data_IF_120994308613
#
_entry.id   IF_120994308613
#
_cell.length_a   1.000
_cell.length_b   1.000
_cell.length_c   1.000
_cell.angle_alpha   90.00
_cell.angle_beta   90.00
_cell.angle_gamma   90.00
#
_symmetry.space_group_name_H-M   'P 1'
#
loop_
_entity.id
_entity.type
_entity.pdbx_description
1 polymer ?
#
# COMPACT_ATOMS: atom_id res chain seq x y z
N UNK A 1 -57.23 23.32 -51.12
CA UNK A 1 -56.00 22.08 -50.60
C UNK A 1 -54.94 22.59 -49.75
N UNK A 2 -54.85 21.97 -48.93
CA UNK A 2 -53.89 22.80 -47.33
C UNK A 2 -53.10 21.70 -46.92
N UNK A 3 -51.95 21.23 -47.40
CA UNK A 3 -51.10 20.32 -47.11
C UNK A 3 -50.43 20.35 -46.12
N UNK A 4 -51.01 19.57 -44.61
CA UNK A 4 -49.80 19.74 -43.61
C UNK A 4 -48.60 18.85 -43.50
N UNK A 5 -47.32 18.97 -43.17
CA UNK A 5 -46.45 19.07 -43.06
C UNK A 5 -46.07 18.51 -42.05
N UNK A 6 -45.97 17.12 -41.24
CA UNK A 6 -45.76 16.52 -39.99
C UNK A 6 -44.44 16.45 -39.86
N UNK A 7 -43.67 17.31 -39.22
CA UNK A 7 -42.03 16.78 -38.55
C UNK A 7 -42.09 16.34 -37.68
N UNK A 8 -41.55 15.09 -38.11
CA UNK A 8 -41.09 14.04 -36.98
C UNK A 8 -39.66 14.38 -36.29
N UNK A 9 -39.87 15.18 -35.44
CA UNK A 9 -38.16 14.85 -34.26
C UNK A 9 -38.12 13.72 -33.85
N UNK A 10 -36.15 13.36 -34.07
CA UNK A 10 -36.18 12.05 -33.48
C UNK A 10 -35.35 12.84 -32.88
N UNK A 11 -35.83 12.33 -31.07
CA UNK A 11 -34.72 12.49 -30.08
C UNK A 11 -34.11 11.12 -29.68
N UNK A 12 -32.78 11.73 -30.23
CA UNK A 12 -31.58 10.96 -30.00
C UNK A 12 -31.49 10.57 -28.12
N UNK A 13 -31.45 9.53 -28.30
CA UNK A 13 -31.41 9.36 -26.68
C UNK A 13 -29.72 8.90 -26.30
N UNK A 14 -29.46 10.03 -25.67
CA UNK A 14 -27.94 9.21 -25.34
C UNK A 14 -27.56 8.68 -23.98
N UNK A 15 -27.60 7.47 -24.21
CA UNK A 15 -26.95 6.61 -22.93
C UNK A 15 -25.90 7.19 -22.66
N UNK A 16 -25.73 7.91 -21.34
CA UNK A 16 -24.33 8.10 -20.46
C UNK A 16 -24.07 6.79 -19.95
N UNK A 17 -23.13 6.25 -20.59
CA UNK A 17 -22.20 4.95 -19.71
C UNK A 17 -21.96 5.39 -18.65
N UNK A 18 -22.77 4.86 -17.42
CA UNK A 18 -21.92 5.36 -15.88
C UNK A 18 -20.54 4.93 -15.78
N UNK A 19 -19.39 4.99 -15.55
CA UNK A 19 -18.21 4.89 -15.16
C UNK A 19 -18.53 3.70 -14.63
N UNK A 20 -18.03 2.34 -14.88
CA UNK A 20 -18.26 0.76 -13.90
C UNK A 20 -17.11 1.20 -12.79
N UNK A 21 -18.20 1.46 -11.42
CA UNK A 21 -17.08 0.96 -10.55
C UNK A 21 -16.51 -0.18 -10.67
N UNK A 22 -14.72 -0.10 -10.07
CA UNK A 22 -14.13 -0.47 -9.96
C UNK A 22 -14.60 -1.79 -9.03
N UNK A 23 -15.26 -3.19 -9.52
CA UNK A 23 -15.56 -4.36 -8.34
C UNK A 23 -14.54 -4.97 -7.90
N UNK A 24 -13.06 -4.98 -9.22
CA UNK A 24 -11.90 -6.19 -8.41
C UNK A 24 -11.39 -6.16 -6.82
N UNK A 25 -12.08 -7.59 -6.32
CA UNK A 25 -11.20 -7.56 -4.72
C UNK A 25 -10.30 -7.84 -5.15
N UNK A 26 -8.86 -6.67 -4.68
CA UNK A 26 -7.65 -6.73 -4.62
C UNK A 26 -7.36 -7.32 -3.90
N UNK A 27 -6.55 -8.70 -4.01
CA UNK A 27 -6.20 -9.66 -3.17
C UNK A 27 -4.71 -9.33 -3.60
N UNK A 28 -3.94 -9.12 -2.61
CA UNK A 28 -2.54 -9.02 -3.17
C UNK A 28 -1.68 -9.94 -2.73
N UNK A 29 -0.50 -10.18 -3.43
CA UNK A 29 0.20 -11.04 -3.21
C UNK A 29 1.26 -10.95 -2.37
N UNK A 30 1.70 -12.01 -1.37
CA UNK A 30 2.17 -12.00 -0.33
C UNK A 30 3.85 -12.09 -0.77
N UNK A 31 4.86 -11.69 0.31
CA UNK A 31 6.35 -12.04 -0.13
C UNK A 31 7.04 -12.32 1.24
N UNK A 32 8.02 -12.59 1.35
CA UNK A 32 8.31 -13.47 2.79
C UNK A 32 9.61 -12.57 2.42
N UNK A 33 10.37 -12.03 3.97
CA UNK A 33 12.02 -11.76 4.02
C UNK A 33 12.28 -13.08 4.74
N UNK A 34 13.73 -13.55 4.79
CA UNK A 34 14.68 -14.66 5.24
C UNK A 34 14.11 -14.26 6.78
N UNK A 35 13.89 -12.86 7.39
CA UNK A 35 13.75 -12.70 8.47
C UNK A 35 12.21 -13.32 9.32
N UNK A 36 11.62 -13.71 8.20
CA UNK A 36 10.12 -14.04 8.41
C UNK A 36 8.88 -12.82 8.07
N UNK A 37 9.66 -11.88 8.27
CA UNK A 37 8.74 -10.61 8.03
C UNK A 37 7.86 -10.66 6.81
N UNK A 38 6.59 -10.71 6.43
CA UNK A 38 5.48 -10.67 5.32
C UNK A 38 5.07 -9.21 5.15
N UNK A 39 5.29 -8.99 3.59
CA UNK A 39 4.41 -7.99 2.62
C UNK A 39 3.60 -8.32 2.02
N UNK A 40 2.03 -8.17 2.29
CA UNK A 40 0.60 -8.60 1.42
C UNK A 40 1.04 -6.80 0.75
N UNK A 41 1.22 -6.76 -1.13
CA UNK A 41 1.10 -5.73 -1.62
C UNK A 41 -0.08 -5.65 -2.52
N UNK A 42 -0.88 -4.74 -1.68
CA UNK A 42 -2.35 -4.83 -2.34
C UNK A 42 -2.81 -3.66 -3.13
N UNK A 43 -2.18 -2.68 -3.17
CA UNK A 43 -2.28 -1.63 -4.62
C UNK A 43 -0.76 -1.49 -4.63
N UNK A 44 -0.80 -2.00 -6.09
CA UNK A 44 0.70 -1.03 -6.83
C UNK A 44 0.98 -0.66 -7.85
N UNK A 45 1.66 -0.49 -9.08
CA UNK A 45 1.45 -0.11 -10.28
C UNK A 45 0.31 -0.35 -11.63
N UNK A 46 0.49 -1.55 -10.70
CA UNK A 46 -0.45 -2.44 -11.90
C UNK A 46 -1.99 -2.01 -11.89
N UNK A 47 -2.55 -1.61 -10.41
CA UNK A 47 -3.86 -1.18 -10.08
C UNK A 47 -3.89 0.70 -9.68
N UNK A 48 -3.08 0.90 -9.32
CA UNK A 48 -2.91 2.55 -9.20
C UNK A 48 -1.97 3.47 -9.83
N UNK A 49 -0.95 3.16 -10.56
CA UNK A 49 0.01 3.43 -11.58
C UNK A 49 1.27 3.48 -10.31
N UNK A 50 2.50 4.48 -10.71
CA UNK A 50 3.54 4.22 -10.16
C UNK A 50 3.62 5.27 -8.40
N UNK A 51 2.85 6.03 -8.24
CA UNK A 51 2.94 7.22 -7.62
C UNK A 51 2.96 6.94 -6.14
N UNK A 52 2.16 5.43 -5.65
CA UNK A 52 1.79 4.98 -4.56
C UNK A 52 1.60 2.96 -4.26
N UNK A 53 2.58 2.96 -3.14
CA UNK A 53 2.22 1.18 -3.04
C UNK A 53 1.63 1.38 -1.59
N UNK A 54 0.18 0.45 -1.84
CA UNK A 54 0.21 0.38 -0.43
C UNK A 54 0.36 -0.87 -0.25
N UNK A 55 0.41 -1.63 0.96
CA UNK A 55 1.10 -3.08 1.72
C UNK A 55 0.23 -2.94 2.99
N UNK A 56 0.57 -4.73 3.10
CA UNK A 56 0.18 -4.88 4.94
C UNK A 56 1.46 -5.59 4.71
N UNK A 57 2.39 -4.97 6.07
CA UNK A 57 3.35 -6.15 6.90
C UNK A 57 2.94 -6.95 8.10
N UNK A 58 3.56 -8.03 8.18
CA UNK A 58 3.57 -8.43 9.71
C UNK A 58 4.81 -8.82 10.15
N UNK A 59 5.34 -8.32 10.44
CA UNK A 59 6.94 -8.64 11.47
C UNK A 59 6.62 -9.60 12.86
N UNK A 60 7.60 -10.83 12.54
CA UNK A 60 7.34 -11.71 13.68
C UNK A 60 8.09 -11.29 14.98
N UNK A 61 7.06 -12.22 15.91
CA UNK A 61 7.76 -11.31 17.82
C UNK A 61 9.18 -11.47 17.37
N UNK A 62 9.93 -10.82 18.06
CA UNK A 62 11.18 -10.32 18.43
C UNK A 62 12.06 -10.32 17.32
N UNK A 63 11.07 -9.45 16.30
CA UNK A 63 12.55 -9.64 15.40
C UNK A 63 13.24 -8.07 14.80
N UNK A 64 14.08 -7.79 13.91
CA UNK A 64 15.05 -7.17 14.04
C UNK A 64 15.27 -6.90 12.42
N UNK A 65 14.62 -5.72 12.11
CA UNK A 65 15.33 -5.29 10.02
C UNK A 65 16.14 -5.53 9.84
N UNK A 66 17.59 -4.91 11.44
CA UNK A 66 18.57 -4.11 11.32
C UNK A 66 18.50 -2.28 10.47
N UNK A 67 19.29 -2.00 10.32
CA UNK A 67 19.36 -0.81 9.93
C UNK A 67 19.54 -0.21 8.18
N UNK A 68 18.31 0.15 7.64
CA UNK A 68 18.55 0.50 6.38
C UNK A 68 17.80 1.63 6.03
N UNK A 69 17.66 1.83 4.44
CA UNK A 69 17.02 3.17 4.08
C UNK A 69 16.54 2.70 2.68
N UNK A 70 15.66 3.61 2.94
CA UNK A 70 14.69 3.94 1.64
C UNK A 70 14.82 4.88 0.55
N UNK A 71 14.36 4.28 -1.04
CA UNK A 71 14.25 5.45 -1.68
C UNK A 71 13.22 6.04 -1.94
N UNK A 72 12.10 6.01 -1.10
CA UNK A 72 10.99 6.66 -0.62
C UNK A 72 10.39 6.90 0.48
N UNK A 73 9.61 7.65 0.70
CA UNK A 73 8.50 8.38 1.82
C UNK A 73 8.04 6.59 2.48
N UNK A 74 8.52 6.07 3.80
CA UNK A 74 7.72 4.72 3.89
C UNK A 74 6.97 5.85 5.16
N UNK A 75 5.62 5.39 5.12
CA UNK A 75 4.54 5.48 6.28
C UNK A 75 3.93 4.25 6.83
N UNK A 76 3.66 4.12 8.39
CA UNK A 76 3.26 3.28 8.65
C UNK A 76 2.02 3.57 9.60
N UNK A 77 0.99 2.69 9.47
CA UNK A 77 0.21 2.86 10.58
C UNK A 77 -0.30 1.76 11.19
N UNK A 78 -0.35 1.34 12.83
CA UNK A 78 0.14 -0.02 12.96
C UNK A 78 -1.60 -0.16 13.74
N UNK A 79 -1.96 -1.54 13.12
CA UNK A 79 -3.01 -2.28 13.03
C UNK A 79 -2.91 -3.08 14.42
N UNK A 80 -1.90 -3.59 14.95
CA UNK A 80 -1.80 -4.59 16.24
C UNK A 80 -0.34 -4.85 16.56
N UNK A 81 -0.18 -5.62 17.64
CA UNK A 81 1.44 -5.56 18.25
C UNK A 81 1.98 -3.71 18.57
N UNK A 82 3.38 -3.97 18.57
CA UNK A 82 3.99 -2.60 19.05
C UNK A 82 4.73 -2.30 18.04
N UNK A 83 5.39 -1.73 17.03
CA UNK A 83 6.72 -1.43 16.41
C UNK A 83 7.56 -0.24 17.14
N UNK A 84 8.76 -0.61 17.61
CA UNK A 84 10.03 0.08 17.80
C UNK A 84 10.13 0.45 16.58
N UNK A 85 10.04 1.82 15.95
CA UNK A 85 10.32 2.60 14.65
C UNK A 85 11.39 3.10 15.27
N UNK A 86 12.84 2.95 14.69
CA UNK A 86 14.06 3.27 15.36
C UNK A 86 14.26 4.13 13.84
N UNK A 87 14.37 5.82 14.03
CA UNK A 87 15.06 6.92 13.08
C UNK A 87 15.84 7.31 13.43
N UNK A 88 17.29 7.57 12.86
CA UNK A 88 18.81 7.76 12.57
C UNK A 88 18.93 7.47 14.57
N UNK A 89 18.91 6.44 15.06
CA UNK A 89 19.03 5.69 16.24
C UNK A 89 18.16 6.22 17.48
N UNK A 90 17.33 6.99 16.89
CA UNK A 90 16.19 7.28 18.18
C UNK A 90 15.12 6.69 18.11
N UNK A 91 14.74 5.81 18.83
CA UNK A 91 13.56 4.94 18.84
C UNK A 91 12.24 5.68 19.20
N UNK A 92 10.82 5.38 18.57
CA UNK A 92 9.28 5.31 18.56
C UNK A 92 8.74 4.25 18.90
N UNK A 93 8.12 3.89 20.13
CA UNK A 93 7.19 2.47 20.14
C UNK A 93 5.98 3.28 19.44
N UNK A 94 5.56 2.62 18.41
CA UNK A 94 4.23 3.02 17.35
C UNK A 94 3.02 1.61 18.18
N UNK A 95 2.29 2.19 19.29
CA UNK A 95 1.04 1.18 19.38
C UNK A 95 -0.46 1.39 18.05
N UNK A 96 -0.93 0.31 18.10
CA UNK A 96 -2.20 0.06 17.31
C UNK A 96 -2.95 1.79 17.52
N UNK A 97 -3.20 2.11 16.46
CA UNK A 97 -3.80 3.43 16.49
C UNK A 97 -2.69 4.70 16.04
N UNK A 98 -1.46 4.40 15.97
CA UNK A 98 -0.46 5.48 16.42
C UNK A 98 0.09 5.36 14.61
N UNK A 99 0.91 6.33 13.84
CA UNK A 99 1.37 6.22 12.05
C UNK A 99 3.03 6.72 13.03
N UNK A 100 3.66 6.16 12.04
CA UNK A 100 5.29 7.04 11.93
C UNK A 100 5.67 6.61 10.50
N UNK A 101 6.94 7.57 9.99
CA UNK A 101 7.35 7.77 9.15
C UNK A 101 8.53 7.64 8.58
N UNK A 102 9.10 7.60 7.74
CA UNK A 102 10.99 7.91 7.40
C UNK A 102 10.90 8.45 6.04
N UNK A 103 11.88 9.02 5.47
CA UNK A 103 12.20 9.75 4.52
C UNK A 103 13.56 9.83 4.01
N UNK A 104 13.49 9.57 2.76
CA UNK A 104 15.18 9.89 2.79
C UNK A 104 15.64 11.10 2.67
N UNK A 105 16.84 11.32 3.25
CA UNK A 105 18.31 10.22 3.42
C UNK A 105 17.97 9.17 4.57
N UNK A 106 17.19 9.78 5.77
CA UNK A 106 16.92 8.76 7.02
C UNK A 106 17.43 7.08 6.95
N UNK A 107 18.30 6.97 7.96
CA UNK A 107 18.26 5.55 8.31
C UNK A 107 17.35 5.16 9.22
N UNK A 108 16.88 3.88 8.83
CA UNK A 108 15.48 3.42 9.66
C UNK A 108 15.82 2.19 10.20
N UNK A 109 15.13 1.54 11.21
CA UNK A 109 15.43 0.23 11.99
C UNK A 109 14.14 -0.69 12.66
N UNK A 110 13.65 -1.46 12.05
CA UNK A 110 12.27 -1.57 12.85
C UNK A 110 12.35 -2.90 13.41
N UNK A 111 11.91 -3.19 15.07
CA UNK A 111 12.14 -4.02 15.91
C UNK A 111 10.47 -4.10 16.37
N UNK A 112 10.50 -5.39 17.03
CA UNK A 112 9.42 -6.24 17.77
C UNK A 112 9.59 -6.68 18.76
N UNK A 113 8.74 -6.51 19.61
CA UNK A 113 8.67 -7.67 20.75
C UNK A 113 8.23 -8.35 20.67
N UNK A 114 7.65 -9.43 22.11
CA UNK A 114 7.19 -10.89 21.79
C UNK A 114 5.87 -10.96 20.91
N UNK A 115 5.17 -9.77 21.09
CA UNK A 115 3.55 -9.74 20.38
C UNK A 115 4.32 -9.87 18.68
N UNK A 116 4.97 -9.61 18.17
CA UNK A 116 5.14 -8.85 16.82
C UNK A 116 4.34 -7.83 16.61
N UNK A 117 4.23 -7.34 14.89
CA UNK A 117 3.39 -6.19 14.80
C UNK A 117 2.74 -6.34 13.49
N UNK A 118 1.33 -6.23 13.46
CA UNK A 118 0.68 -5.77 11.97
C UNK A 118 0.92 -4.67 11.55
N UNK A 119 0.94 -3.87 10.59
CA UNK A 119 1.09 -2.57 10.31
C UNK A 119 1.01 -2.71 8.86
N UNK A 120 -0.24 -1.32 8.34
CA UNK A 120 -0.58 -0.78 7.00
C UNK A 120 1.35 0.06 6.76
N UNK A 121 0.98 -0.11 5.57
CA UNK A 121 2.90 0.44 4.97
C UNK A 121 2.36 1.10 3.75
N UNK A 122 2.41 2.67 3.36
CA UNK A 122 2.77 3.45 2.51
C UNK A 122 3.59 3.37 1.66
N UNK A 123 4.20 3.36 0.72
CA UNK A 123 5.25 3.83 0.02
C UNK A 123 5.52 5.04 -1.28
N UNK A 124 6.16 6.51 -1.42
CA UNK A 124 5.73 7.35 -2.02
C UNK A 124 6.79 8.19 -2.32
N UNK A 125 7.41 7.26 -3.76
CA UNK A 125 6.88 6.77 -5.01
C UNK A 125 6.33 5.42 -4.97
N UNK A 126 5.57 4.87 -5.21
CA UNK A 126 5.16 3.45 -5.32
C UNK A 126 6.15 2.35 -5.54
N UNK A 127 7.00 2.87 -6.47
CA UNK A 127 8.82 1.54 -6.96
C UNK A 127 8.84 0.82 -5.88
N UNK A 128 9.38 1.78 -4.79
CA UNK A 128 9.81 0.87 -3.34
C UNK A 128 9.06 -0.45 -2.98
N UNK A 129 8.18 -0.03 -2.54
CA UNK A 129 7.68 -1.71 -2.59
C UNK A 129 7.68 -3.04 -3.40
N UNK A 130 7.95 -2.74 -4.56
CA UNK A 130 8.55 -3.84 -5.79
C UNK A 130 9.59 -3.84 -5.38
N UNK A 131 10.12 -2.86 -5.23
CA UNK A 131 12.23 -2.99 -4.88
C UNK A 131 12.48 -3.98 -3.92
N UNK A 132 11.25 -3.87 -2.76
CA UNK A 132 11.38 -4.85 -1.75
C UNK A 132 10.65 -6.12 -2.32
N UNK A 133 9.46 -6.14 -2.33
CA UNK A 133 9.11 -7.39 -2.92
C UNK A 133 10.25 -8.23 -3.86
N UNK A 134 10.53 -7.83 -4.79
CA UNK A 134 11.69 -8.43 -6.01
C UNK A 134 12.76 -9.29 -4.76
N UNK A 135 13.00 -8.76 -3.90
CA UNK A 135 14.53 -9.51 -3.02
C UNK A 135 13.89 -10.29 -1.72
N UNK A 136 12.40 -10.41 -1.37
CA UNK A 136 11.59 -11.71 -1.00
C UNK A 136 11.06 -12.54 -1.77
N UNK A 137 10.76 -13.94 -0.89
CA UNK A 137 9.94 -14.48 -1.37
C UNK A 137 8.88 -14.18 -1.64
N UNK A 138 7.91 -15.23 -2.76
CA UNK A 138 6.34 -14.88 -2.87
C UNK A 138 6.14 -15.92 -2.82
N UNK A 139 5.25 -16.04 -1.43
CA UNK A 139 4.13 -16.99 -1.47
C UNK A 139 3.45 -17.59 -2.22
N UNK A 140 2.64 -19.18 -2.29
CA UNK A 140 2.12 -19.43 -2.91
C UNK A 140 0.50 -18.59 -2.58
#
# INVERSE_FOLDING_TARGET
MTRAFVLAGIIALCFATAPSAQTDTLQGKTYRAPGGTTLRLMLDENNVGGEVTLGEMVFPPNSDSGDHKHGAIEIFYVVSGELDHVVNGKSQILKPGMSGFVKPPDSVRHKTGPAGAKVVVVWVPGDEGRKIASRWKLEP
#
